data_IF_840625560390
#
_entry.id   IF_840625560390
#
_cell.length_a   1.000
_cell.length_b   1.000
_cell.length_c   1.000
_cell.angle_alpha   90.00
_cell.angle_beta   90.00
_cell.angle_gamma   90.00
#
_symmetry.space_group_name_H-M   'P 1'
#
loop_
_entity.id
_entity.type
_entity.pdbx_description
1 polymer ?
#
# COMPACT_ATOMS: atom_id res chain seq x y z
N UNK A 1 -2.18 15.05 16.77
CA UNK A 1 -1.40 14.42 15.85
C UNK A 1 -1.92 14.68 14.61
N UNK A 2 -0.74 15.36 14.07
CA UNK A 2 -1.05 16.19 12.57
C UNK A 2 0.11 15.38 11.45
N UNK A 3 0.01 14.62 11.31
CA UNK A 3 0.57 13.54 10.43
C UNK A 3 0.20 14.09 8.77
N UNK A 4 0.78 14.31 7.97
CA UNK A 4 0.65 14.60 6.38
C UNK A 4 0.18 13.38 5.37
N UNK A 5 -0.93 12.89 4.87
CA UNK A 5 -1.01 11.97 3.94
C UNK A 5 0.20 11.64 2.59
N UNK A 6 0.72 10.73 2.54
CA UNK A 6 1.91 10.45 1.72
C UNK A 6 0.97 9.49 0.11
N UNK A 7 0.52 8.84 0.63
CA UNK A 7 -0.14 7.89 -0.48
C UNK A 7 -1.42 7.55 -0.14
N UNK A 8 -2.66 7.88 -1.33
CA UNK A 8 -4.04 6.36 -0.90
C UNK A 8 -4.43 5.68 -1.94
N UNK A 9 -5.29 5.04 -1.67
CA UNK A 9 -5.92 3.97 -3.01
C UNK A 9 -7.36 4.06 -2.03
N UNK A 10 -7.99 3.68 -3.07
CA UNK A 10 -10.02 3.49 -3.30
C UNK A 10 -10.15 2.34 -3.42
N UNK A 11 -10.95 1.72 -2.37
CA UNK A 11 -11.21 0.33 -2.84
C UNK A 11 -12.06 0.27 -4.37
N UNK A 12 -12.60 -0.90 -4.81
CA UNK A 12 -12.87 -0.89 -6.17
C UNK A 12 -14.34 -0.05 -6.24
N UNK A 13 -15.13 -0.65 -4.78
CA UNK A 13 -16.41 -0.04 -4.51
C UNK A 13 -16.46 1.19 -4.72
N UNK A 14 -15.68 1.94 -4.06
CA UNK A 14 -15.75 3.55 -3.66
C UNK A 14 -15.78 3.48 -2.56
N UNK A 15 -16.37 2.53 -1.12
CA UNK A 15 -16.75 2.70 0.05
C UNK A 15 -15.78 3.13 1.05
N UNK A 16 -14.14 2.47 0.99
CA UNK A 16 -13.06 2.55 1.66
C UNK A 16 -11.81 3.60 1.20
N UNK A 17 -11.03 3.66 1.65
CA UNK A 17 -9.81 4.46 1.57
C UNK A 17 -8.85 3.55 2.50
N UNK A 18 -7.57 3.20 1.86
CA UNK A 18 -6.05 3.00 2.64
C UNK A 18 -5.16 4.10 2.37
N UNK A 19 -4.71 4.84 3.20
CA UNK A 19 -3.31 5.72 3.08
C UNK A 19 -2.26 5.23 3.81
N UNK A 20 -1.13 5.88 3.67
CA UNK A 20 -0.04 5.60 4.11
C UNK A 20 0.27 7.19 4.78
N UNK A 21 0.49 7.33 6.04
CA UNK A 21 0.90 8.65 6.82
C UNK A 21 2.49 8.81 6.74
N UNK A 22 2.76 9.82 6.97
CA UNK A 22 4.49 10.54 6.96
C UNK A 22 5.45 9.80 8.19
N UNK A 23 4.59 9.10 8.73
CA UNK A 23 5.23 8.16 9.62
C UNK A 23 5.35 6.80 9.16
N UNK A 24 4.59 6.48 8.24
CA UNK A 24 4.66 4.92 7.81
C UNK A 24 3.47 3.96 8.31
N UNK A 25 2.53 5.10 9.03
CA UNK A 25 1.40 4.39 9.66
C UNK A 25 0.26 4.35 8.21
N UNK A 26 0.03 2.56 8.57
CA UNK A 26 -0.96 2.76 7.10
C UNK A 26 -2.58 2.75 7.78
N UNK A 27 -3.00 3.53 7.67
CA UNK A 27 -4.58 3.88 7.89
C UNK A 27 -5.85 3.55 6.73
N UNK A 28 -6.94 3.33 7.42
CA UNK A 28 -8.07 2.93 7.15
C UNK A 28 -9.58 3.97 7.39
N UNK A 29 -10.24 3.62 6.10
CA UNK A 29 -11.66 5.09 6.11
C UNK A 29 -12.71 4.19 6.23
N UNK A 30 -14.23 4.01 6.42
CA UNK A 30 -15.36 3.97 5.77
C UNK A 30 -15.91 5.58 5.22
N UNK A 31 -15.51 5.75 3.91
CA UNK A 31 -15.94 6.69 3.30
C UNK A 31 -17.94 6.96 3.74
N UNK A 32 -18.40 5.62 3.55
CA UNK A 32 -20.06 5.95 3.54
C UNK A 32 -20.24 6.21 5.09
N UNK A 33 -19.92 6.15 6.09
CA UNK A 33 -19.92 6.74 7.35
C UNK A 33 -18.97 7.85 7.57
N UNK A 34 -18.05 8.45 7.01
CA UNK A 34 -17.04 8.87 7.48
C UNK A 34 -16.19 8.95 8.47
N UNK A 35 -16.10 7.66 8.95
CA UNK A 35 -15.17 7.49 10.49
C UNK A 35 -13.50 6.49 10.07
N UNK A 36 -13.10 6.85 10.80
CA UNK A 36 -11.36 5.97 10.67
C UNK A 36 -11.81 4.22 11.47
N UNK A 37 -11.41 3.44 10.37
CA UNK A 37 -11.66 1.79 11.03
C UNK A 37 -10.48 1.36 11.98
N UNK A 38 -10.80 0.89 12.60
CA UNK A 38 -9.89 0.74 14.07
C UNK A 38 -9.01 -0.10 13.69
N UNK A 39 -9.79 -1.40 13.33
CA UNK A 39 -9.42 -2.94 12.95
C UNK A 39 -8.96 -2.94 11.50
N UNK A 40 -7.90 -3.47 11.56
CA UNK A 40 -6.91 -3.48 10.23
C UNK A 40 -8.24 -5.14 9.65
N UNK A 41 -8.53 -5.70 10.18
CA UNK A 41 -8.77 -7.35 10.42
C UNK A 41 -10.02 -7.10 9.34
N UNK A 42 -10.94 -5.94 9.62
CA UNK A 42 -11.95 -5.60 8.81
C UNK A 42 -11.99 -4.59 7.47
N UNK A 43 -10.77 -4.53 7.04
CA UNK A 43 -10.09 -4.20 5.71
C UNK A 43 -9.37 -5.28 4.82
N UNK A 44 -9.35 -6.22 5.45
CA UNK A 44 -8.26 -7.48 5.11
C UNK A 44 -8.03 -8.14 3.52
N UNK A 45 -9.59 -8.28 3.53
CA UNK A 45 -10.32 -8.77 2.17
C UNK A 45 -10.92 -7.86 1.36
N UNK A 46 -10.64 -6.81 1.17
CA UNK A 46 -11.01 -5.37 0.51
C UNK A 46 -10.27 -5.38 -0.84
N UNK A 47 -10.80 -5.17 -1.91
CA UNK A 47 -10.09 -5.11 -2.93
C UNK A 47 -9.76 -3.82 -3.37
N UNK A 48 -8.46 -3.41 -3.36
CA UNK A 48 -8.14 -2.08 -3.37
C UNK A 48 -8.07 -1.45 -4.93
N UNK A 49 -9.02 -0.36 -5.88
CA UNK A 49 -8.84 -0.17 -7.04
C UNK A 49 -7.11 -0.03 -7.59
N UNK A 50 -6.42 0.47 -6.94
CA UNK A 50 -4.85 0.73 -7.29
C UNK A 50 -4.14 0.22 -5.96
N UNK A 51 -3.15 0.83 -6.60
CA UNK A 51 -2.12 0.01 -4.69
C UNK A 51 -0.93 1.37 -5.12
N UNK A 52 -0.99 2.37 -4.62
CA UNK A 52 0.13 3.20 -4.77
C UNK A 52 0.70 3.75 -3.33
N UNK A 53 -0.20 3.11 -2.11
CA UNK A 53 0.19 2.63 -0.55
C UNK A 53 1.58 1.73 -0.91
N UNK A 54 2.90 2.30 -0.51
CA UNK A 54 3.81 1.21 -0.42
C UNK A 54 4.27 0.64 0.75
N UNK A 55 3.22 0.74 2.02
CA UNK A 55 2.89 -0.51 2.48
C UNK A 55 1.81 -1.19 2.66
N UNK A 56 1.74 -2.36 3.20
CA UNK A 56 0.85 -3.27 3.29
C UNK A 56 1.69 -5.21 2.71
N UNK A 57 0.42 -5.50 3.37
CA UNK A 57 1.55 -7.39 2.98
C UNK A 57 1.34 -7.84 1.69
N UNK A 58 0.61 -7.46 0.62
CA UNK A 58 0.74 -7.61 -0.82
C UNK A 58 2.37 -6.81 -0.96
N UNK A 59 2.83 -6.26 -0.69
CA UNK A 59 4.68 -5.74 -0.91
C UNK A 59 5.60 -6.10 -0.07
N UNK A 60 5.30 -7.21 0.93
CA UNK A 60 6.94 -7.64 1.84
C UNK A 60 7.72 -8.33 1.23
N UNK A 61 7.52 -8.95 -0.22
CA UNK A 61 8.69 -9.26 -0.65
C UNK A 61 9.18 -8.64 -1.44
N UNK A 62 9.15 -7.45 -1.44
CA UNK A 62 9.77 -5.77 -1.93
C UNK A 62 10.83 -5.00 -1.01
N UNK A 63 9.77 -4.91 -0.20
CA UNK A 63 10.51 -4.45 1.14
C UNK A 63 11.65 -5.33 1.84
N UNK A 64 11.44 -6.58 1.65
CA UNK A 64 11.97 -7.90 2.00
C UNK A 64 14.02 -7.39 1.12
N UNK A 65 13.49 -7.28 -0.27
CA UNK A 65 14.97 -6.83 -1.15
C UNK A 65 15.24 -5.59 -1.01
N UNK A 66 15.17 -5.02 -0.05
CA UNK A 66 16.13 -3.19 -0.18
C UNK A 66 16.89 -4.14 1.09
N UNK A 67 17.95 -2.98 1.28
CA UNK A 67 18.97 -3.23 2.30
C UNK A 67 18.66 -2.39 3.49
N UNK A 68 19.26 -2.61 4.09
CA UNK A 68 19.05 -2.02 6.07
C UNK A 68 18.88 -0.29 5.75
N UNK A 69 17.77 0.22 5.96
CA UNK A 69 17.71 1.59 6.17
C UNK A 69 16.82 2.08 4.64
N UNK A 70 16.90 1.24 3.68
CA UNK A 70 16.34 1.98 2.54
C UNK A 70 14.80 1.95 2.50
N UNK A 71 14.48 2.99 2.32
CA UNK A 71 12.44 2.93 1.86
C UNK A 71 12.02 2.76 0.41
N UNK A 72 10.61 2.31 0.27
CA UNK A 72 9.94 2.28 -1.06
C UNK A 72 9.62 4.10 -0.96
N UNK A 73 9.53 5.03 -1.85
CA UNK A 73 8.68 5.87 -2.26
C UNK A 73 7.49 5.93 -3.21
N UNK A 74 7.62 5.23 -4.18
CA UNK A 74 6.61 4.85 -4.73
C UNK A 74 6.20 3.44 -5.38
N UNK A 75 4.99 3.40 -5.49
CA UNK A 75 4.45 2.07 -5.92
C UNK A 75 3.67 2.01 -7.05
N UNK A 76 3.53 1.61 -8.06
CA UNK A 76 2.30 1.50 -8.92
C UNK A 76 1.92 -0.18 -9.32
N UNK A 77 0.96 -0.89 -9.40
CA UNK A 77 0.54 -1.89 -9.75
C UNK A 77 0.02 -1.77 -10.85
N UNK A 78 -0.12 -3.09 -12.03
CA UNK A 78 -0.59 -2.73 -13.43
C UNK A 78 -1.81 -3.24 -13.31
N UNK A 79 -2.88 -2.46 -13.80
CA UNK A 79 -4.27 -2.62 -14.17
C UNK A 79 -4.88 -4.09 -14.06
N UNK A 80 -3.64 -4.95 -14.85
CA UNK A 80 -4.26 -6.65 -15.29
C UNK A 80 -3.82 -7.45 -14.04
N UNK A 81 -3.61 -6.58 -12.62
CA UNK A 81 -3.63 -6.79 -11.23
C UNK A 81 -2.43 -8.04 -11.45
N UNK A 82 -1.16 -8.48 -11.71
CA UNK A 82 -0.36 -9.14 -12.23
C UNK A 82 1.33 -9.03 -12.12
N UNK A 83 1.59 -7.68 -12.33
CA UNK A 83 2.89 -7.15 -12.03
C UNK A 83 2.72 -5.64 -11.11
N UNK A 84 3.40 -5.43 -10.27
CA UNK A 84 3.81 -4.28 -9.70
C UNK A 84 5.47 -3.69 -9.91
N UNK A 85 5.71 -2.39 -9.98
CA UNK A 85 7.03 -1.54 -9.75
C UNK A 85 6.53 -0.93 -8.52
N UNK A 86 8.29 -0.43 -8.00
CA UNK A 86 8.58 0.16 -6.82
C UNK A 86 10.01 1.08 -7.39
N UNK A 87 9.73 2.07 -7.01
CA UNK A 87 10.59 2.90 -6.77
C UNK A 87 11.28 3.37 -4.92
N UNK A 88 12.69 3.25 -5.38
CA UNK A 88 13.30 2.79 -3.79
C UNK A 88 14.34 4.63 -3.58
N UNK A 89 14.57 4.66 -1.97
CA UNK A 89 15.20 6.02 -1.76
C UNK A 89 17.42 5.98 -2.46
N UNK A 90 17.49 4.87 -2.96
CA UNK A 90 18.62 4.93 -4.34
C UNK A 90 18.24 5.19 -5.45
N UNK A 91 16.97 5.82 -6.07
CA UNK A 91 16.79 5.62 -7.05
C UNK A 91 16.35 4.62 -7.96
N UNK A 92 16.20 3.59 -7.87
CA UNK A 92 15.96 1.95 -8.16
C UNK A 92 14.77 2.61 -8.82
N UNK A 93 14.70 1.42 -9.82
CA UNK A 93 13.17 0.98 -10.19
C UNK A 93 13.14 -0.57 -10.24
N UNK A 94 12.29 -1.44 -9.44
CA UNK A 94 11.99 -2.14 -9.64
C UNK A 94 10.93 -3.47 -9.64
N UNK A 95 10.56 -4.15 -10.93
CA UNK A 95 9.44 -5.04 -10.99
C UNK A 95 9.36 -5.96 -10.56
N UNK A 96 8.12 -6.83 -9.86
CA UNK A 96 8.09 -8.04 -9.13
C UNK A 96 6.33 -8.33 -9.92
N UNK A 97 6.52 -9.48 -9.58
CA UNK A 97 5.02 -10.07 -9.59
C UNK A 97 3.98 -9.44 -8.21
N UNK A 98 2.89 -9.07 -8.88
CA UNK A 98 1.85 -9.08 -8.18
C UNK A 98 1.26 -10.48 -7.55
N UNK A 99 0.71 -10.24 -6.04
CA UNK A 99 1.33 -9.70 -4.58
C UNK A 99 2.70 -10.03 -4.96
N UNK A 100 3.69 -9.46 -4.47
CA UNK A 100 5.15 -9.75 -3.99
C UNK A 100 5.17 -9.90 -2.23
N UNK A 101 4.27 -11.17 -2.06
CA UNK A 101 4.30 -12.15 -0.61
C UNK A 101 4.49 -12.87 -0.72
N UNK A 102 5.38 -14.07 -0.13
CA UNK A 102 5.24 -15.50 0.28
C UNK A 102 3.64 -16.38 0.02
N UNK A 103 4.29 -16.96 -1.03
CA UNK A 103 2.76 -18.29 -1.04
C UNK A 103 2.72 -18.65 0.50
N UNK A 104 1.53 -18.89 0.95
CA UNK A 104 1.01 -19.84 1.88
C UNK A 104 1.18 -21.25 1.84
#
# INVERSE_FOLDING_TARGET
HNIFIMHLDWSVDSKYIQAVLGDYEIVYWDVTTGQKIKSPRLVRDIKWATQNCPIGYPLIGAWQNLDRGDVINVVARSQYQDLMMIGDSKGQLRLYKWPSAPSK
#
